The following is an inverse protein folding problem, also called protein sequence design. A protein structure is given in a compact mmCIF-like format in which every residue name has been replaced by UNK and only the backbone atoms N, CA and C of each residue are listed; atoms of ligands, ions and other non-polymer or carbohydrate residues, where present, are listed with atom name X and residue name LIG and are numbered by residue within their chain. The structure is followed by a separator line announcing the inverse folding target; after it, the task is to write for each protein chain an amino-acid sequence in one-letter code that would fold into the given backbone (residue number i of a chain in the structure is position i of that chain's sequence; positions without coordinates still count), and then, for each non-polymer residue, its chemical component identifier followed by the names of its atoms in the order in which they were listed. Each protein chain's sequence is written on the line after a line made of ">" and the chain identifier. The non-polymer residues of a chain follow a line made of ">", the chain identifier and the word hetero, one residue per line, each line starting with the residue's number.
data_IF_742681448453
#
_entry.id   IF_742681448453
#
_cell.length_a   1.000
_cell.length_b   1.000
_cell.length_c   1.000
_cell.angle_alpha   90.00
_cell.angle_beta   90.00
_cell.angle_gamma   90.00
#
_symmetry.space_group_name_H-M   'P 1'
#
loop_
_entity.id
_entity.type
_entity.pdbx_description
1 polymer ?
#
# COMPACT_ATOMS: atom_id res chain seq x y z
N UNK A 1 38.69 3.24 -18.56
CA UNK A 1 38.05 3.87 -18.97
C UNK A 1 37.09 3.73 -20.33
N UNK A 2 36.65 2.59 -20.66
CA UNK A 2 35.44 2.06 -21.72
C UNK A 2 34.43 3.78 -21.94
N UNK A 3 34.90 4.31 -22.73
CA UNK A 3 33.67 6.00 -23.21
C UNK A 3 32.72 4.85 -23.37
N UNK A 4 31.41 4.07 -22.76
CA UNK A 4 30.18 4.19 -23.52
C UNK A 4 29.90 5.75 -24.10
N UNK A 5 28.62 5.21 -25.09
CA UNK A 5 28.28 6.07 -26.11
C UNK A 5 27.62 7.61 -25.81
N UNK A 6 26.43 8.54 -26.27
CA UNK A 6 26.21 9.20 -25.94
C UNK A 6 25.33 9.13 -24.49
N UNK A 7 24.72 8.12 -24.40
CA UNK A 7 23.81 7.98 -23.07
C UNK A 7 24.68 8.05 -21.95
N UNK A 8 26.01 6.97 -21.81
CA UNK A 8 26.89 6.77 -20.77
C UNK A 8 27.43 8.23 -20.72
N UNK A 9 27.86 9.56 -21.14
CA UNK A 9 28.26 10.79 -21.23
C UNK A 9 27.23 11.35 -20.52
N UNK A 10 25.74 11.16 -20.56
CA UNK A 10 24.66 11.89 -20.37
C UNK A 10 24.52 11.18 -18.74
N UNK A 11 24.54 9.58 -18.74
CA UNK A 11 25.11 9.37 -17.03
C UNK A 11 25.60 9.94 -16.25
N UNK A 12 26.78 10.46 -16.85
CA UNK A 12 27.95 10.80 -15.71
C UNK A 12 27.81 12.00 -15.50
N UNK A 13 27.10 12.99 -16.42
CA UNK A 13 26.72 14.20 -16.37
C UNK A 13 25.35 14.47 -15.33
N UNK A 14 24.16 13.36 -15.42
CA UNK A 14 23.63 13.57 -14.07
C UNK A 14 23.82 12.97 -12.77
N UNK A 15 25.16 12.26 -12.82
CA UNK A 15 26.18 12.62 -11.50
C UNK A 15 26.74 13.12 -10.85
N UNK A 16 27.43 14.40 -12.08
CA UNK A 16 27.75 15.26 -11.58
C UNK A 16 26.82 16.20 -10.96
N UNK A 17 25.90 16.11 -11.70
CA UNK A 17 24.51 17.17 -10.82
C UNK A 17 23.86 17.20 -9.75
N UNK A 18 24.00 15.26 -9.16
CA UNK A 18 23.38 14.73 -8.23
C UNK A 18 24.29 15.33 -7.06
N UNK A 19 23.39 15.66 -5.86
CA UNK A 19 23.82 15.58 -4.11
C UNK A 19 24.96 15.14 -3.96
N UNK A 20 26.35 15.08 -3.14
CA UNK A 20 27.47 14.64 -3.09
C UNK A 20 27.21 13.76 -2.09
N UNK A 21 26.66 13.49 -1.52
CA UNK A 21 25.98 12.16 -0.68
C UNK A 21 25.89 10.50 -1.72
N UNK A 22 25.19 11.06 -2.77
CA UNK A 22 24.74 10.13 -3.67
C UNK A 22 25.48 9.75 -4.16
N UNK A 23 27.07 10.05 -4.80
CA UNK A 23 28.02 10.04 -5.71
C UNK A 23 28.43 8.23 -5.22
N UNK A 24 29.24 8.08 -4.26
CA UNK A 24 29.37 6.91 -4.21
C UNK A 24 28.63 4.96 -4.38
N UNK A 25 27.31 5.79 -4.31
CA UNK A 25 26.36 4.70 -4.86
C UNK A 25 26.14 5.05 -6.52
N UNK A 26 26.34 5.91 -6.88
CA UNK A 26 26.39 6.33 -8.26
C UNK A 26 27.55 6.04 -8.79
N UNK A 27 28.60 5.96 -8.58
CA UNK A 27 30.07 5.41 -9.28
C UNK A 27 30.23 3.89 -8.96
N UNK A 28 29.72 3.69 -7.91
CA UNK A 28 28.96 2.12 -7.36
C UNK A 28 28.25 1.30 -8.86
N UNK A 29 27.06 1.76 -9.32
CA UNK A 29 25.94 1.41 -10.39
C UNK A 29 26.73 1.38 -11.51
N UNK A 30 27.48 2.67 -11.69
CA UNK A 30 27.78 2.92 -13.27
C UNK A 30 29.13 1.97 -13.36
N UNK A 31 29.80 1.68 -12.27
CA UNK A 31 31.44 0.61 -12.31
C UNK A 31 30.90 -1.22 -12.96
N UNK A 32 29.45 -0.85 -12.04
CA UNK A 32 28.54 -2.81 -11.97
C UNK A 32 27.26 -2.92 -12.74
N UNK A 33 27.14 -1.98 -13.43
CA UNK A 33 25.68 -2.13 -14.19
C UNK A 33 25.87 -2.83 -15.56
N UNK A 34 24.88 -3.36 -15.89
CA UNK A 34 25.37 -4.03 -17.68
C UNK A 34 25.44 -2.72 -18.67
N UNK A 35 26.54 -3.49 -19.42
CA UNK A 35 26.69 -2.40 -20.74
C UNK A 35 25.36 -2.01 -21.54
N UNK A 36 24.50 -2.62 -21.56
CA UNK A 36 22.88 -2.49 -22.41
C UNK A 36 22.77 -1.17 -21.35
N UNK A 37 22.31 -1.31 -20.07
CA UNK A 37 22.06 0.03 -19.42
C UNK A 37 22.79 0.83 -19.64
N UNK A 38 23.97 1.11 -19.94
CA UNK A 38 25.14 2.31 -19.69
C UNK A 38 24.59 2.69 -21.02
N UNK A 39 24.22 1.89 -22.13
CA UNK A 39 23.51 2.44 -23.47
C UNK A 39 22.28 2.77 -23.36
N UNK A 40 21.28 2.08 -22.85
CA UNK A 40 19.80 2.55 -22.97
C UNK A 40 19.27 3.33 -22.00
N UNK A 41 19.90 2.77 -20.22
CA UNK A 41 18.91 3.50 -19.43
C UNK A 41 18.64 5.20 -19.46
N UNK A 42 17.80 5.79 -19.24
CA UNK A 42 17.35 6.61 -19.01
C UNK A 42 18.44 7.56 -17.76
N UNK A 43 19.19 8.86 -18.47
CA UNK A 43 19.49 9.44 -16.98
C UNK A 43 18.82 9.87 -15.85
N UNK A 44 17.48 10.34 -16.31
CA UNK A 44 16.57 10.63 -15.44
C UNK A 44 16.44 9.38 -14.89
N UNK A 45 15.72 8.15 -15.11
CA UNK A 45 15.49 7.16 -14.56
C UNK A 45 16.67 6.45 -13.15
N UNK A 46 17.68 6.56 -13.61
CA UNK A 46 19.12 6.54 -13.08
C UNK A 46 18.81 6.91 -11.78
N UNK A 47 19.23 8.55 -12.15
CA UNK A 47 18.54 9.67 -10.56
C UNK A 47 17.75 9.23 -9.95
N UNK A 48 15.90 9.03 -10.66
CA UNK A 48 15.40 8.95 -9.46
C UNK A 48 15.47 7.65 -8.80
N UNK A 49 15.75 7.00 -9.31
CA UNK A 49 16.11 5.27 -8.54
C UNK A 49 17.17 5.11 -7.84
N UNK A 50 18.42 5.67 -8.15
CA UNK A 50 19.43 5.88 -6.89
C UNK A 50 18.79 6.66 -5.94
N UNK A 51 18.32 8.03 -6.14
CA UNK A 51 17.84 9.31 -5.29
C UNK A 51 17.05 8.48 -4.25
N UNK A 52 15.51 7.43 -4.57
CA UNK A 52 15.09 6.92 -3.99
C UNK A 52 15.48 5.67 -3.46
N UNK A 53 16.46 4.99 -3.58
CA UNK A 53 16.77 4.08 -3.15
C UNK A 53 17.64 4.22 -1.84
N UNK A 54 18.74 5.75 -1.73
CA UNK A 54 19.19 5.90 -0.42
C UNK A 54 18.22 7.13 0.38
N UNK A 55 17.09 7.63 0.23
CA UNK A 55 15.94 8.46 0.76
C UNK A 55 15.67 7.22 1.52
N UNK A 56 14.99 5.98 1.02
CA UNK A 56 14.34 4.85 1.72
C UNK A 56 15.75 4.03 2.84
N UNK A 57 16.68 4.17 2.14
CA UNK A 57 17.81 3.12 2.77
C UNK A 57 17.81 4.02 3.98
N UNK A 58 18.21 5.51 4.17
CA UNK A 58 18.30 6.50 5.25
C UNK A 58 17.05 6.21 6.22
N UNK A 59 15.58 6.46 5.68
CA UNK A 59 15.04 6.17 6.47
C UNK A 59 14.66 5.01 7.26
N UNK A 60 15.11 3.86 6.86
CA UNK A 60 15.00 2.16 7.18
C UNK A 60 15.72 2.43 8.88
N UNK A 61 14.55 1.99 9.85
CA UNK A 61 15.01 1.70 11.05
C UNK A 61 16.21 0.73 11.28
N UNK A 62 16.14 -0.34 10.22
CA UNK A 62 17.28 -1.45 10.91
C UNK A 62 18.47 -1.42 9.29
N UNK A 63 18.55 0.09 8.88
CA UNK A 63 20.01 0.04 8.35
C UNK A 63 21.49 0.25 8.64
N UNK A 64 21.40 0.31 10.26
CA UNK A 64 22.25 0.48 10.61
C UNK A 64 22.68 -1.36 11.17
N UNK A 65 21.88 -2.24 10.46
CA UNK A 65 22.46 -3.68 10.77
C UNK A 65 23.02 -4.04 9.13
N UNK A 66 22.50 -3.14 8.59
CA UNK A 66 22.86 -3.95 7.34
C UNK A 66 24.44 -3.62 6.39
N UNK A 67 25.61 -4.18 6.47
CA UNK A 67 26.84 -4.04 6.06
C UNK A 67 26.69 -3.20 4.51
N UNK A 68 28.05 -1.76 4.49
CA UNK A 68 27.32 -1.31 3.49
C UNK A 68 27.36 -1.85 2.26
N UNK A 69 28.58 -3.04 1.59
CA UNK A 69 28.22 -4.11 0.55
C UNK A 69 27.20 -4.55 -0.02
N UNK A 70 26.45 -5.32 1.11
CA UNK A 70 25.13 -5.81 0.82
C UNK A 70 24.01 -4.57 0.76
N UNK A 71 24.33 -3.27 1.07
CA UNK A 71 23.57 -2.33 0.39
C UNK A 71 23.71 -2.45 -1.06
N UNK A 72 25.05 -1.89 -1.41
CA UNK A 72 25.89 -1.69 -2.76
C UNK A 72 25.09 -2.97 -3.79
N UNK A 73 25.17 -4.06 -3.28
CA UNK A 73 25.32 -5.11 -4.42
C UNK A 73 23.77 -5.67 -4.64
N UNK A 74 22.95 -5.84 -3.16
CA UNK A 74 21.76 -6.25 -2.93
C UNK A 74 20.50 -5.30 -3.07
N UNK A 75 20.70 -4.31 -2.43
CA UNK A 75 19.34 -3.26 -1.94
C UNK A 75 19.53 -1.80 -3.35
N UNK A 76 20.64 -1.32 -3.57
CA UNK A 76 21.10 -0.41 -4.49
C UNK A 76 20.33 -0.55 -5.83
N UNK A 77 20.57 -1.96 -6.40
CA UNK A 77 20.03 -1.96 -7.66
C UNK A 77 18.44 -2.00 -7.96
N UNK A 78 19.14 -0.59 -9.48
CA UNK A 78 17.43 -0.39 -10.06
C UNK A 78 16.47 -1.81 -10.53
N UNK A 79 17.25 -2.56 -10.80
CA UNK A 79 16.90 -3.99 -11.32
C UNK A 79 17.44 -5.16 -10.98
N UNK A 80 16.66 -6.03 -10.94
CA UNK A 80 17.52 -7.64 -10.66
C UNK A 80 16.64 -8.35 -11.93
N UNK A 81 18.34 -8.68 -12.32
CA UNK A 81 18.31 -9.69 -13.91
C UNK A 81 17.63 -9.59 -14.62
N UNK A 82 16.27 -9.87 -15.34
CA UNK A 82 15.69 -9.76 -16.07
C UNK A 82 14.18 -8.92 -16.19
N UNK A 83 14.35 -7.78 -14.91
CA UNK A 83 13.16 -6.72 -14.60
C UNK A 83 13.48 -5.83 -15.36
N UNK A 84 12.47 -4.97 -15.64
CA UNK A 84 12.01 -3.76 -16.35
C UNK A 84 12.71 -2.78 -15.69
N UNK A 85 13.33 -1.84 -16.61
CA UNK A 85 14.15 -0.33 -15.95
C UNK A 85 13.19 0.20 -16.14
N UNK A 86 11.56 0.16 -15.15
CA UNK A 86 10.81 1.32 -14.97
C UNK A 86 10.97 2.04 -13.64
N UNK A 87 10.06 2.97 -13.38
CA UNK A 87 10.11 3.47 -12.01
C UNK A 87 8.88 3.18 -10.75
N UNK A 88 9.29 1.66 -10.73
CA UNK A 88 8.72 1.03 -9.82
C UNK A 88 9.12 1.26 -8.15
N UNK A 89 10.06 1.56 -7.75
CA UNK A 89 10.67 2.45 -6.60
C UNK A 89 9.78 3.81 -6.48
N UNK A 90 9.59 4.78 -7.26
CA UNK A 90 8.68 5.51 -7.36
C UNK A 90 7.18 5.23 -6.91
N UNK A 91 5.96 4.28 -8.20
CA UNK A 91 4.82 3.97 -7.67
C UNK A 91 4.88 2.97 -6.40
N UNK A 92 6.17 2.21 -5.89
CA UNK A 92 6.22 1.22 -4.41
C UNK A 92 5.85 2.47 -3.37
N UNK A 93 6.94 3.62 -3.50
CA UNK A 93 6.72 4.68 -2.65
C UNK A 93 5.82 5.34 -2.49
N UNK A 94 4.69 5.54 -3.57
CA UNK A 94 3.70 6.36 -3.73
C UNK A 94 2.57 5.94 -3.08
N UNK A 95 2.75 4.00 -3.52
CA UNK A 95 1.41 3.21 -3.02
C UNK A 95 1.40 2.84 -2.37
N UNK A 96 2.61 2.30 -1.59
CA UNK A 96 2.78 1.35 -0.42
C UNK A 96 3.58 2.78 0.72
N UNK A 97 3.51 4.14 1.09
CA UNK A 97 4.47 4.83 1.70
C UNK A 97 3.15 4.63 2.76
N UNK A 98 3.46 4.72 4.32
CA UNK A 98 2.58 4.69 5.27
C UNK A 98 1.64 5.82 4.96
N UNK A 99 -0.12 5.66 5.35
CA UNK A 99 -1.23 6.17 5.08
C UNK A 99 -1.56 7.74 5.30
N UNK A 100 -0.40 7.83 6.71
CA UNK A 100 -0.57 9.82 6.70
C UNK A 100 0.52 9.98 5.96
N UNK A 101 1.51 9.46 5.23
CA UNK A 101 2.51 10.36 4.00
C UNK A 101 1.47 10.10 2.84
N UNK A 102 0.30 9.43 2.66
CA UNK A 102 -0.63 9.86 1.44
C UNK A 102 -1.80 10.31 1.27
N UNK A 103 -2.04 10.45 2.40
CA UNK A 103 -3.61 10.49 3.38
C UNK A 103 -4.33 11.81 3.98
N UNK A 104 -4.13 13.02 3.17
CA UNK A 104 -4.20 13.88 3.36
C UNK A 104 -5.89 14.31 4.16
N UNK A 105 -6.44 15.37 5.00
CA UNK A 105 -7.79 15.64 4.41
C UNK A 105 -8.28 15.85 3.29
N UNK A 106 -9.61 15.59 3.40
CA UNK A 106 -9.83 15.19 1.75
C UNK A 106 -9.53 14.08 0.98
N UNK A 107 -8.45 13.26 0.86
CA UNK A 107 -8.03 11.82 0.62
C UNK A 107 -9.15 11.04 0.35
N UNK A 108 -9.72 10.02 -0.90
CA UNK A 108 -10.34 9.47 -1.07
C UNK A 108 -9.16 8.45 -1.77
N UNK A 109 -10.18 7.49 -1.19
CA UNK A 109 -9.47 5.75 -1.75
C UNK A 109 -10.73 4.63 -1.71
N UNK A 110 -10.07 3.79 -3.04
CA UNK A 110 -11.26 2.33 -3.27
C UNK A 110 -10.23 1.55 -2.82
N UNK A 111 -11.19 0.86 -1.73
CA UNK A 111 -10.27 -0.73 -1.46
C UNK A 111 -11.57 -1.46 -2.11
N UNK A 112 -10.95 -2.57 -2.54
CA UNK A 112 -11.33 -4.02 -2.95
C UNK A 112 -11.36 -5.08 -1.86
N UNK A 113 -12.49 -5.63 -1.83
CA UNK A 113 -12.28 -6.57 -0.73
C UNK A 113 -13.11 -7.92 -0.90
N UNK A 114 -12.42 -9.21 -1.09
CA UNK A 114 -12.99 -10.13 -1.48
C UNK A 114 -12.71 -10.45 -3.22
N UNK A 115 -11.76 -10.74 -3.65
CA UNK A 115 -12.02 -10.76 -5.32
C UNK A 115 -12.78 -11.88 -5.80
N UNK A 116 -13.88 -12.60 -5.52
CA UNK A 116 -14.50 -13.22 -6.18
C UNK A 116 -15.81 -12.49 -5.70
N UNK A 117 -15.98 -11.79 -4.64
CA UNK A 117 -17.84 -11.11 -4.59
C UNK A 117 -17.45 -9.60 -4.88
N UNK A 118 -16.03 -8.82 -5.03
CA UNK A 118 -15.64 -7.95 -5.58
C UNK A 118 -16.37 -6.75 -4.75
N UNK A 119 -16.21 -6.69 -3.46
CA UNK A 119 -16.50 -5.40 -2.65
C UNK A 119 -16.05 -4.18 -3.06
N UNK A 120 -16.53 -3.24 -3.20
CA UNK A 120 -15.78 -1.88 -3.12
C UNK A 120 -16.06 -1.26 -1.98
N UNK A 121 -15.07 -0.53 -1.59
CA UNK A 121 -15.51 0.51 -0.52
C UNK A 121 -14.77 1.80 -0.82
N UNK A 122 -15.28 2.65 -0.50
CA UNK A 122 -14.89 4.17 -0.50
C UNK A 122 -14.49 3.97 0.97
N UNK A 123 -13.28 5.16 0.67
CA UNK A 123 -12.30 5.76 1.97
C UNK A 123 -12.34 6.71 1.82
N UNK A 124 -12.72 7.66 2.62
CA UNK A 124 -12.47 8.82 2.70
C UNK A 124 -11.68 9.39 4.19
N UNK A 125 -11.04 10.18 4.23
CA UNK A 125 -10.23 10.66 4.94
C UNK A 125 -10.91 12.15 5.45
N UNK A 126 -11.76 12.23 6.47
CA UNK A 126 -12.31 13.88 6.57
C UNK A 126 -11.69 14.64 7.31
N UNK A 127 -10.79 13.79 8.21
CA UNK A 127 -10.39 14.74 9.18
C UNK A 127 -8.76 14.33 9.15
N UNK A 128 -7.75 14.69 9.45
CA UNK A 128 -6.53 14.86 10.17
C UNK A 128 -5.88 15.52 11.45
N UNK A 129 -6.25 14.57 12.46
CA UNK A 129 -6.12 15.09 13.84
C UNK A 129 -4.48 14.68 14.52
N UNK A 130 -3.45 15.60 15.24
CA UNK A 130 -2.58 15.25 16.23
C UNK A 130 -3.37 14.30 17.35
N UNK A 131 -2.70 13.09 17.45
CA UNK A 131 -3.28 12.01 18.37
C UNK A 131 -1.71 10.92 18.55
N UNK A 132 -1.79 10.33 19.46
CA UNK A 132 -0.89 8.99 19.73
C UNK A 132 -1.71 7.90 19.31
N UNK A 133 -2.68 7.86 18.00
CA UNK A 133 -2.82 6.36 17.21
C UNK A 133 -3.15 5.81 17.86
N UNK A 134 -3.77 5.54 19.35
CA UNK A 134 -3.81 4.42 20.01
C UNK A 134 -5.09 3.76 19.79
N UNK A 135 -6.09 4.58 19.67
CA UNK A 135 -7.56 4.55 20.10
C UNK A 135 -7.79 4.86 18.72
N UNK A 136 -8.66 3.09 18.38
CA UNK A 136 -9.29 2.67 17.02
C UNK A 136 -10.55 2.69 17.29
N UNK A 137 -11.80 3.51 17.47
CA UNK A 137 -12.94 3.67 17.50
C UNK A 137 -13.80 4.40 16.50
N UNK A 138 -15.41 3.23 16.42
CA UNK A 138 -16.17 3.78 15.50
C UNK A 138 -17.12 5.06 15.96
N UNK A 139 -17.35 5.48 15.74
CA UNK A 139 -18.18 6.69 16.02
C UNK A 139 -19.46 7.21 15.48
N UNK A 140 -20.01 5.96 14.89
CA UNK A 140 -20.90 6.31 14.07
C UNK A 140 -20.85 4.67 12.31
N UNK A 141 -22.26 4.36 12.52
CA UNK A 141 -22.39 3.70 11.10
C UNK A 141 -23.82 3.83 10.76
N UNK A 142 -24.62 2.60 9.56
CA UNK A 142 -26.06 3.16 9.55
C UNK A 142 -25.87 1.37 8.90
N UNK A 143 -27.30 0.79 8.88
CA UNK A 143 -27.36 -0.78 8.48
C UNK A 143 -26.49 -2.16 8.87
N UNK A 144 -26.64 -3.01 8.53
CA UNK A 144 -25.44 -4.23 8.96
C UNK A 144 -24.79 -4.27 7.65
N UNK A 145 -23.42 -5.07 7.62
CA UNK A 145 -22.63 -5.02 6.80
C UNK A 145 -23.10 -6.47 6.72
N UNK A 146 -23.31 -6.20 4.82
CA UNK A 146 -23.67 -7.67 4.04
C UNK A 146 -22.97 -9.11 4.83
N UNK A 147 -23.71 -10.24 4.31
CA UNK A 147 -22.86 -11.56 4.98
C UNK A 147 -21.61 -11.70 4.01
N UNK A 148 -21.09 -12.60 4.36
CA UNK A 148 -19.69 -12.92 3.54
C UNK A 148 -20.35 -13.80 2.64
N UNK A 149 -19.82 -14.15 1.21
CA UNK A 149 -20.02 -14.75 0.29
C UNK A 149 -21.86 -14.61 -0.47
N UNK A 150 -22.25 -13.51 -0.38
CA UNK A 150 -23.18 -13.14 -0.99
C UNK A 150 -23.71 -12.95 -1.99
N UNK A 151 -22.68 -12.40 -2.53
CA UNK A 151 -22.37 -12.42 -4.15
C UNK A 151 -22.24 -10.91 -4.55
N UNK A 152 -21.49 -10.22 -3.72
CA UNK A 152 -21.33 -8.95 -3.75
C UNK A 152 -22.28 -7.99 -3.71
N UNK A 153 -22.65 -7.14 -3.92
CA UNK A 153 -23.52 -6.04 -4.10
C UNK A 153 -24.89 -6.34 -5.07
N UNK A 154 -24.68 -6.82 -5.78
CA UNK A 154 -25.94 -7.52 -6.44
C UNK A 154 -26.65 -8.55 -6.18
N UNK A 155 -25.63 -9.74 -5.63
CA UNK A 155 -26.47 -10.40 -4.43
C UNK A 155 -27.05 -10.08 -3.65
N UNK A 156 -26.46 -9.16 -2.79
CA UNK A 156 -26.85 -8.97 -1.61
C UNK A 156 -28.37 -7.88 -1.78
N UNK A 157 -28.74 -7.31 -2.97
CA UNK A 157 -29.70 -6.61 -3.23
C UNK A 157 -30.90 -7.56 -3.76
N UNK A 158 -30.11 -8.88 -4.31
CA UNK A 158 -31.07 -9.93 -4.32
C UNK A 158 -31.57 -10.55 -3.30
N UNK A 159 -30.63 -10.71 -2.14
CA UNK A 159 -31.25 -11.62 -1.37
C UNK A 159 -32.13 -10.47 -0.48
N UNK A 160 -31.76 -8.74 -0.14
CA UNK A 160 -32.85 -8.37 0.53
C UNK A 160 -34.10 -8.10 0.00
N UNK A 161 -34.08 -8.50 -1.29
CA UNK A 161 -35.72 -8.62 -2.35
C UNK A 161 -36.02 -9.69 -1.56
N UNK A 162 -35.39 -11.20 -1.79
CA UNK A 162 -35.66 -12.35 -1.06
C UNK A 162 -36.40 -12.59 0.48
N UNK A 163 -35.81 -11.76 1.39
CA UNK A 163 -35.87 -11.32 2.90
C UNK A 163 -36.94 -10.77 2.96
N UNK A 164 -37.47 -9.67 2.27
CA UNK A 164 -38.41 -8.76 2.29
C UNK A 164 -39.63 -9.25 2.18
N UNK A 165 -39.76 -10.02 1.50
CA UNK A 165 -40.85 -10.93 0.72
C UNK A 165 -41.17 -11.90 2.07
N UNK A 166 -42.41 -12.38 2.55
CA UNK A 166 -42.30 -13.51 3.51
C UNK A 166 -42.71 -14.29 2.22
N UNK A 167 -43.90 -14.07 1.14
CA UNK A 167 -44.15 -15.46 0.89
C UNK A 167 -43.43 -15.83 -0.40
N UNK A 168 -42.24 -15.28 -0.31
CA UNK A 168 -41.39 -15.63 -1.74
C UNK A 168 -41.01 -17.25 -1.15
N UNK A 169 -40.88 -18.14 -2.26
CA UNK A 169 -40.40 -19.37 -2.10
C UNK A 169 -39.15 -19.72 -1.38
N UNK A 170 -38.29 -19.50 -1.62
CA UNK A 170 -36.96 -19.20 -1.14
C UNK A 170 -36.50 -18.75 -0.04
N UNK A 171 -37.42 -17.33 0.82
CA UNK A 171 -37.42 -17.24 1.80
C UNK A 171 -36.97 -17.62 3.00
N UNK A 172 -37.65 -18.61 3.47
CA UNK A 172 -37.91 -19.51 4.42
C UNK A 172 -35.54 -20.20 4.37
N UNK A 173 -35.48 -20.42 3.32
CA UNK A 173 -34.73 -20.81 3.21
C UNK A 173 -33.31 -19.75 3.79
N UNK A 174 -33.43 -18.63 2.58
CA UNK A 174 -32.48 -17.46 2.59
C UNK A 174 -32.42 -17.04 4.05
N UNK A 175 -33.55 -16.75 5.04
CA UNK A 175 -33.65 -17.07 6.41
C UNK A 175 -32.90 -17.47 7.34
N UNK A 176 -32.79 -18.81 7.35
CA UNK A 176 -31.96 -19.61 7.77
C UNK A 176 -30.40 -19.40 7.51
N UNK A 177 -30.18 -19.58 5.91
CA UNK A 177 -28.78 -18.80 5.84
C UNK A 177 -27.99 -17.92 6.02
N UNK A 178 -28.88 -16.91 6.19
CA UNK A 178 -27.75 -15.44 6.62
C UNK A 178 -27.93 -15.37 8.38
N UNK A 179 -29.08 -16.47 8.97
CA UNK A 179 -28.44 -16.13 9.84
C UNK A 179 -30.34 -16.04 11.13
N UNK A 180 -31.03 -16.43 11.73
CA UNK A 180 -32.35 -15.77 11.93
C UNK A 180 -32.18 -14.80 12.61
N UNK A 181 -31.04 -14.06 13.34
CA UNK A 181 -31.13 -12.74 14.04
C UNK A 181 -30.42 -11.09 12.88
N UNK A 182 -30.18 -11.68 11.27
CA UNK A 182 -29.74 -11.03 10.64
C UNK A 182 -30.82 -9.38 10.54
N UNK A 183 -30.71 -8.39 10.67
CA UNK A 183 -31.57 -7.53 10.03
C UNK A 183 -30.83 -6.43 9.44
N UNK A 184 -30.87 -5.81 8.01
CA UNK A 184 -30.14 -4.94 7.63
C UNK A 184 -30.30 -3.86 7.64
N UNK A 185 -31.10 -3.44 8.35
CA UNK A 185 -31.50 -2.21 9.48
C UNK A 185 -30.31 -1.62 10.71
N UNK A 186 -29.92 -2.75 10.98
CA UNK A 186 -29.03 -2.56 12.16
C UNK A 186 -27.90 -2.54 12.09
N UNK A 187 -27.19 -1.42 12.86
CA UNK A 187 -26.18 -1.45 13.40
C UNK A 187 -25.69 -0.99 14.30
N UNK A 188 -24.81 -2.34 14.71
CA UNK A 188 -24.19 -2.63 16.15
C UNK A 188 -22.99 -1.76 16.40
N UNK A 189 -22.87 -0.26 16.79
CA UNK A 189 -21.93 0.21 17.14
C UNK A 189 -20.94 -0.37 18.07
N UNK A 190 -21.78 -0.85 19.41
CA UNK A 190 -21.19 -1.30 20.77
C UNK A 190 -20.13 -2.37 20.58
N UNK A 191 -21.01 -3.15 19.71
CA UNK A 191 -20.45 -4.79 18.91
C UNK A 191 -19.17 -4.20 18.57
N UNK A 192 -19.47 -3.39 17.19
CA UNK A 192 -17.85 -3.04 16.55
C UNK A 192 -16.84 -2.81 17.54
N UNK A 193 -16.69 -1.65 18.12
CA UNK A 193 -16.00 -1.13 19.42
C UNK A 193 -15.67 -2.06 19.79
N UNK A 194 -16.09 -2.85 20.78
CA UNK A 194 -15.81 -4.29 21.54
C UNK A 194 -14.83 -4.81 20.22
N UNK A 195 -14.85 -5.36 19.28
CA UNK A 195 -14.10 -6.23 18.27
C UNK A 195 -12.34 -5.17 18.32
N UNK A 196 -12.70 -3.68 17.97
CA UNK A 196 -12.03 -2.92 17.95
C UNK A 196 -10.97 -2.65 18.81
N UNK A 197 -11.85 -3.12 20.04
CA UNK A 197 -10.87 -2.93 21.07
C UNK A 197 -9.23 -3.62 21.42
N UNK A 198 -9.59 -5.18 20.62
CA UNK A 198 -8.36 -6.09 20.76
C UNK A 198 -7.34 -5.94 19.73
N UNK A 199 -7.77 -4.41 18.72
CA UNK A 199 -6.47 -3.59 17.80
C UNK A 199 -5.89 -2.76 18.44
N UNK A 200 -6.66 -2.10 19.52
CA UNK A 200 -5.94 -0.81 20.07
C UNK A 200 -4.76 -1.68 21.14
N UNK A 201 -5.56 -2.61 21.89
CA UNK A 201 -4.13 -3.20 22.57
C UNK A 201 -3.49 -3.99 22.22
N UNK A 202 -3.36 -4.36 21.04
CA UNK A 202 -2.16 -4.98 20.18
C UNK A 202 -1.17 -4.10 19.55
N UNK A 203 -1.25 -2.64 19.34
CA UNK A 203 -0.87 -1.40 18.94
C UNK A 203 0.27 -0.50 20.50
N UNK A 204 -0.87 -0.69 21.87
CA UNK A 204 -0.23 -0.06 22.43
C UNK A 204 0.87 -1.06 23.15
N UNK A 205 1.25 -2.49 23.05
CA UNK A 205 2.53 -3.22 23.29
C UNK A 205 3.41 -2.79 22.63
N UNK A 206 3.11 -2.55 21.20
CA UNK A 206 4.03 -2.26 20.51
C UNK A 206 5.19 -1.39 20.30
N UNK A 207 4.32 -0.25 21.01
CA UNK A 207 4.82 0.98 21.28
C UNK A 207 5.63 1.01 22.66
N UNK A 208 5.48 0.59 23.51
CA UNK A 208 6.36 -0.01 24.79
C UNK A 208 8.26 -0.65 24.79
N UNK A 209 8.02 -1.04 23.38
CA UNK A 209 9.36 -1.79 22.93
C UNK A 209 10.61 -1.29 22.26
#
# INVERSE_FOLDING_TARGET
>A
MSQGGTNGAALVRAIQAIDAKHREAADFLLTHMPEHDLRELSPALFTENLVLAEEAFAAAPWRAKIPREVYLNDILPYASVNERRDNWRRLLREKCAPLGGIANEGSTFLYRYDFGDDWEHEIRVERVVKGDGKDIVCTGGARACPPEDCGGSSGYAGLLKVLADKEHGEHARMRQWVGGGFNPEMFDMEGVNKGLASLSRRRGRRAKK
#
